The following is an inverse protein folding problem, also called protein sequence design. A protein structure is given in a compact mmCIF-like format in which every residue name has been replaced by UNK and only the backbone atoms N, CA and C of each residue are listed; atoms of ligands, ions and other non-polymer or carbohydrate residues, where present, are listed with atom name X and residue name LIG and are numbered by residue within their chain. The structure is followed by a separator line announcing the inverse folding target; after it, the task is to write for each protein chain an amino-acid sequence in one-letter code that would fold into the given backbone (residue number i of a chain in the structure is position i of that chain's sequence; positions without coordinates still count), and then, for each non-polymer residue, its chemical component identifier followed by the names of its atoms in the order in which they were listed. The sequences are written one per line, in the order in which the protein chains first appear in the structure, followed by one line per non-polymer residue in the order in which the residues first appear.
data_IF_939844457319
#
_entry.id   IF_939844457319
#
_cell.length_a   1.000
_cell.length_b   1.000
_cell.length_c   1.000
_cell.angle_alpha   90.00
_cell.angle_beta   90.00
_cell.angle_gamma   90.00
#
_symmetry.space_group_name_H-M   'P 1'
#
loop_
_entity.id
_entity.type
_entity.pdbx_description
1 polymer ?
#
# COMPACT_ATOMS: atom_id res chain seq x y z
N UNK A 1 -30.67 17.15 40.12
CA UNK A 1 -29.82 17.49 38.98
C UNK A 1 -28.50 16.52 40.04
N UNK A 2 -28.21 15.29 39.29
CA UNK A 2 -27.47 14.74 40.23
C UNK A 2 -25.55 15.31 40.10
N UNK A 3 -24.61 16.17 40.39
CA UNK A 3 -23.60 16.24 39.92
C UNK A 3 -22.96 15.20 40.49
N UNK A 4 -22.19 14.40 39.49
CA UNK A 4 -21.28 13.20 39.31
C UNK A 4 -19.69 14.10 39.73
N UNK A 5 -19.27 13.51 39.59
CA UNK A 5 -17.68 13.77 40.35
C UNK A 5 -16.51 12.81 39.87
N UNK A 6 -15.56 13.01 39.20
CA UNK A 6 -14.48 12.06 38.35
C UNK A 6 -13.36 11.97 38.93
N UNK A 7 -12.68 10.72 39.76
CA UNK A 7 -11.31 10.71 40.78
C UNK A 7 -10.25 10.97 39.18
N UNK A 8 -9.51 12.17 39.69
CA UNK A 8 -8.64 12.30 38.85
C UNK A 8 -6.75 13.01 39.20
N UNK A 9 -6.19 12.38 38.87
CA UNK A 9 -4.15 12.40 39.01
C UNK A 9 -3.73 13.82 38.91
N UNK A 10 -2.94 14.26 39.22
CA UNK A 10 -2.00 15.56 38.64
C UNK A 10 -1.17 14.82 38.48
N UNK A 11 -0.50 14.86 36.94
CA UNK A 11 0.62 14.06 36.49
C UNK A 11 1.71 14.84 36.95
N UNK A 12 1.98 15.98 37.66
CA UNK A 12 3.03 16.62 38.15
C UNK A 12 3.34 16.71 39.92
N UNK A 13 2.58 16.80 40.69
CA UNK A 13 2.45 16.21 42.09
C UNK A 13 1.88 14.99 42.27
N UNK A 14 1.55 14.29 41.73
CA UNK A 14 0.68 13.12 42.40
C UNK A 14 -0.55 13.20 42.88
N UNK A 15 -1.10 14.66 43.35
CA UNK A 15 -2.12 14.58 44.42
C UNK A 15 -3.76 14.03 43.96
N UNK A 16 -4.47 13.07 44.20
CA UNK A 16 -5.59 12.77 43.61
C UNK A 16 -6.83 13.93 44.23
N UNK A 17 -7.30 14.09 43.47
CA UNK A 17 -8.55 15.51 43.78
C UNK A 17 -9.76 14.99 42.56
N UNK A 18 -11.00 15.67 43.07
CA UNK A 18 -12.15 15.26 42.74
C UNK A 18 -12.65 16.67 41.04
N UNK A 19 -13.22 16.85 39.82
CA UNK A 19 -13.62 17.26 39.20
C UNK A 19 -15.39 16.90 38.90
N UNK A 20 -15.74 18.30 38.84
CA UNK A 20 -17.28 17.76 38.29
C UNK A 20 -16.76 16.95 36.76
N UNK A 21 -17.94 15.91 36.34
CA UNK A 21 -17.82 15.14 35.38
C UNK A 21 -18.36 15.71 34.31
N UNK A 22 -18.91 17.03 34.35
CA UNK A 22 -18.91 18.01 32.95
C UNK A 22 -18.24 19.19 32.51
N UNK A 23 -17.06 19.06 33.75
CA UNK A 23 -15.89 19.82 33.28
C UNK A 23 -14.94 18.38 32.82
N UNK A 24 -14.88 17.22 33.02
CA UNK A 24 -14.20 15.86 32.51
C UNK A 24 -14.31 15.66 31.40
N UNK A 25 -15.59 15.92 31.06
CA UNK A 25 -16.11 16.08 29.68
C UNK A 25 -15.43 16.55 28.91
N UNK A 26 -16.25 18.21 29.26
CA UNK A 26 -15.16 19.07 28.22
C UNK A 26 -13.91 19.30 28.15
N UNK A 27 -13.26 19.00 29.17
CA UNK A 27 -11.61 19.10 28.87
C UNK A 27 -11.35 17.83 27.95
N UNK A 28 -11.71 16.77 27.93
CA UNK A 28 -11.78 15.99 27.16
C UNK A 28 -11.68 15.74 25.89
N UNK A 29 -13.05 16.99 25.55
CA UNK A 29 -13.93 16.94 23.92
C UNK A 29 -12.84 18.02 23.27
N UNK A 30 -11.82 18.61 24.19
CA UNK A 30 -11.71 20.54 23.55
C UNK A 30 -9.81 19.92 24.05
N UNK A 31 -9.27 18.98 23.45
CA UNK A 31 -7.62 18.89 23.90
C UNK A 31 -7.37 20.40 24.20
N UNK A 32 -7.58 21.42 23.97
CA UNK A 32 -6.75 22.72 24.15
C UNK A 32 -7.31 23.30 25.92
N UNK A 33 -8.02 22.43 26.24
CA UNK A 33 -8.86 22.81 28.03
C UNK A 33 -7.99 22.23 28.38
N UNK A 34 -7.58 23.53 29.37
CA UNK A 34 -6.45 23.46 30.66
C UNK A 34 -7.55 23.20 31.99
N UNK A 35 -7.19 22.62 32.78
CA UNK A 35 -7.75 22.26 34.32
C UNK A 35 -6.38 22.23 34.66
N UNK A 36 -6.39 22.66 36.34
CA UNK A 36 -5.73 23.00 37.55
C UNK A 36 -6.18 21.80 38.84
N UNK A 37 -4.75 21.08 38.81
CA UNK A 37 -4.47 20.40 40.38
C UNK A 37 -5.04 21.39 41.28
N UNK A 38 -5.58 21.33 42.43
CA UNK A 38 -5.49 22.15 43.79
C UNK A 38 -4.00 22.92 44.29
N UNK A 39 -2.80 22.40 44.23
CA UNK A 39 -1.24 23.23 43.79
C UNK A 39 -1.10 23.79 42.64
N UNK A 40 -2.08 24.05 42.06
CA UNK A 40 -1.89 25.08 40.69
C UNK A 40 -1.24 24.28 39.36
N UNK A 41 -0.36 23.14 39.53
CA UNK A 41 -0.49 22.72 38.24
C UNK A 41 -1.56 22.54 37.13
N UNK A 42 -0.93 23.25 35.94
CA UNK A 42 -1.99 23.31 34.78
C UNK A 42 -1.58 22.05 34.05
N UNK A 43 -3.03 21.37 32.98
CA UNK A 43 -2.70 19.95 32.51
C UNK A 43 -3.84 20.12 31.49
N UNK A 44 -3.65 19.31 30.31
CA UNK A 44 -4.24 19.01 28.99
C UNK A 44 -4.87 17.77 28.92
N UNK A 45 -5.69 16.87 28.84
CA UNK A 45 -6.10 15.78 27.91
C UNK A 45 -5.52 15.63 26.36
N UNK A 46 -4.39 15.87 25.98
CA UNK A 46 -3.97 15.57 24.91
C UNK A 46 -3.80 13.63 24.59
N UNK A 47 -4.66 13.47 23.37
CA UNK A 47 -4.50 12.09 22.55
C UNK A 47 -3.16 12.17 22.67
N UNK A 48 -2.24 11.03 22.61
CA UNK A 48 -1.02 10.57 22.50
C UNK A 48 -0.84 10.88 21.23
N UNK A 49 0.16 11.52 20.77
CA UNK A 49 0.63 11.96 19.36
C UNK A 49 1.06 10.67 19.01
N UNK A 50 1.88 9.59 19.82
CA UNK A 50 2.03 8.18 19.62
C UNK A 50 1.25 7.48 19.18
N UNK A 51 0.08 7.34 19.57
CA UNK A 51 -0.86 6.62 19.26
C UNK A 51 -1.58 6.99 17.54
N UNK A 52 -1.77 8.02 16.95
CA UNK A 52 -2.15 8.82 15.79
C UNK A 52 -0.79 8.74 14.87
N UNK A 53 0.52 8.45 15.10
CA UNK A 53 1.42 8.16 14.84
C UNK A 53 1.59 6.62 13.88
N UNK A 54 1.23 6.18 15.18
CA UNK A 54 0.92 4.62 14.88
C UNK A 54 0.04 4.41 13.79
N UNK A 55 -1.08 4.58 13.98
CA UNK A 55 -2.19 4.54 13.28
C UNK A 55 -1.55 5.30 11.45
N UNK A 56 -0.99 6.02 11.57
CA UNK A 56 -0.88 6.92 10.14
C UNK A 56 0.88 5.77 9.61
N UNK A 57 1.36 5.48 10.44
CA UNK A 57 2.17 4.24 9.98
C UNK A 57 1.37 2.87 9.14
N UNK A 58 0.63 2.75 9.91
CA UNK A 58 -0.12 1.42 9.80
C UNK A 58 -0.56 1.69 8.65
N UNK A 59 -1.74 2.55 8.41
CA UNK A 59 -1.87 3.05 6.81
C UNK A 59 -1.34 3.14 5.90
N UNK A 60 -0.22 3.81 6.19
CA UNK A 60 0.65 3.60 5.21
C UNK A 60 1.52 2.58 5.00
N UNK A 61 1.68 1.32 5.90
CA UNK A 61 2.39 0.41 5.14
C UNK A 61 1.39 -0.55 4.57
N UNK A 62 0.06 -0.43 5.25
CA UNK A 62 -0.67 -1.09 4.23
C UNK A 62 -1.35 -0.80 2.68
N UNK A 63 -1.38 0.53 2.97
CA UNK A 63 -1.12 1.58 0.98
C UNK A 63 0.01 0.83 0.30
N UNK A 64 1.35 0.79 1.09
CA UNK A 64 2.76 0.22 0.35
C UNK A 64 2.52 -1.30 -0.12
N UNK A 65 2.01 -1.98 0.84
CA UNK A 65 2.00 -3.07 0.34
C UNK A 65 0.85 -3.63 -0.81
N UNK A 66 -0.06 -2.74 -0.54
CA UNK A 66 -1.29 -2.63 -1.72
C UNK A 66 -0.73 -2.62 -3.02
N UNK A 67 0.31 -1.68 -2.71
CA UNK A 67 0.81 -1.05 -4.15
C UNK A 67 1.60 -1.68 -4.81
N UNK A 68 2.88 -1.87 -3.89
CA UNK A 68 3.82 -3.64 -4.00
C UNK A 68 3.22 -4.96 -4.85
N UNK A 69 1.68 -5.19 -4.53
CA UNK A 69 0.79 -6.32 -4.90
C UNK A 69 0.39 -5.74 -5.92
N UNK A 70 -0.05 -4.46 -6.68
CA UNK A 70 -0.16 -4.12 -7.60
C UNK A 70 0.61 -4.38 -8.68
N UNK A 71 1.70 -3.33 -8.43
CA UNK A 71 3.31 -3.89 -9.80
C UNK A 71 3.26 -5.10 -9.94
N UNK A 72 3.36 -6.00 -8.61
CA UNK A 72 3.79 -7.46 -8.95
C UNK A 72 2.79 -7.61 -10.22
N UNK A 73 1.83 -7.82 -9.83
CA UNK A 73 0.86 -8.21 -10.86
C UNK A 73 0.62 -8.05 -12.21
N UNK A 74 1.20 -6.49 -12.37
CA UNK A 74 0.93 -5.89 -13.83
C UNK A 74 2.48 -6.21 -14.16
N UNK A 75 3.62 -6.71 -13.46
CA UNK A 75 4.85 -7.06 -14.09
C UNK A 75 4.75 -8.61 -14.86
N UNK A 76 4.16 -9.13 -14.31
CA UNK A 76 3.66 -10.40 -14.20
C UNK A 76 2.71 -10.88 -15.41
N UNK A 77 1.90 -9.76 -15.58
CA UNK A 77 1.07 -10.01 -16.76
C UNK A 77 1.72 -8.81 -17.66
N UNK A 78 2.32 -8.15 -17.93
CA UNK A 78 3.51 -7.64 -19.35
C UNK A 78 4.36 -8.48 -19.25
N UNK A 79 5.06 -9.46 -18.33
CA UNK A 79 5.94 -10.59 -18.72
C UNK A 79 5.19 -11.58 -19.42
N UNK A 80 4.14 -12.10 -19.63
CA UNK A 80 3.34 -13.35 -19.32
C UNK A 80 2.84 -12.70 -21.10
N UNK A 81 2.70 -11.52 -21.16
CA UNK A 81 2.41 -11.60 -22.53
C UNK A 81 3.36 -11.17 -23.56
N UNK A 82 4.27 -10.38 -22.83
CA UNK A 82 5.71 -10.46 -23.76
C UNK A 82 6.02 -11.76 -24.27
N UNK A 83 6.52 -13.00 -23.18
CA UNK A 83 6.25 -14.19 -23.76
C UNK A 83 5.48 -14.83 -24.83
N UNK A 84 4.53 -14.31 -24.51
CA UNK A 84 3.41 -15.01 -25.62
C UNK A 84 3.35 -14.35 -27.39
N UNK A 85 3.93 -13.00 -26.96
CA UNK A 85 4.17 -12.53 -28.30
C UNK A 85 5.03 -12.80 -28.99
N UNK A 86 6.50 -13.04 -27.64
CA UNK A 86 7.86 -13.62 -28.80
C UNK A 86 8.11 -15.45 -28.93
N UNK A 87 6.80 -15.79 -28.48
CA UNK A 87 6.53 -17.43 -29.05
C UNK A 87 5.69 -17.31 -30.10
N UNK A 88 5.20 -16.57 -30.01
CA UNK A 88 3.85 -16.11 -31.35
C UNK A 88 4.89 -15.89 -32.74
N UNK A 89 5.84 -14.96 -32.39
CA UNK A 89 6.88 -14.07 -33.23
C UNK A 89 7.74 -15.72 -34.16
N UNK A 90 8.36 -16.34 -32.82
CA UNK A 90 9.45 -17.34 -32.96
C UNK A 90 8.67 -18.35 -33.87
N UNK A 91 7.49 -19.18 -33.60
CA UNK A 91 6.74 -19.60 -34.46
C UNK A 91 6.09 -18.97 -35.57
N UNK A 92 5.84 -18.01 -35.92
CA UNK A 92 5.54 -17.47 -37.48
C UNK A 92 6.81 -17.56 -38.03
N UNK A 93 7.63 -17.40 -37.32
CA UNK A 93 9.56 -17.24 -38.73
C UNK A 93 9.68 -18.64 -38.83
N UNK A 94 8.97 -19.72 -37.75
CA UNK A 94 9.35 -20.89 -38.33
C UNK A 94 8.36 -21.12 -39.58
N UNK A 95 7.56 -20.76 -39.88
CA UNK A 95 6.58 -21.04 -40.52
C UNK A 95 5.56 -21.60 -40.28
N UNK A 96 5.41 -21.95 -39.27
CA UNK A 96 3.89 -22.68 -38.18
C UNK A 96 2.90 -21.98 -38.22
N UNK A 97 1.47 -22.49 -38.77
CA UNK A 97 0.46 -22.34 -38.07
C UNK A 97 0.09 -21.92 -36.88
N UNK A 98 -0.50 -21.12 -36.33
CA UNK A 98 -1.20 -20.62 -35.11
C UNK A 98 -2.32 -21.62 -34.46
N UNK A 99 -3.61 -21.79 -35.89
CA UNK A 99 -4.63 -22.55 -35.92
C UNK A 99 -4.68 -24.18 -35.79
N UNK A 100 -3.68 -24.88 -36.55
CA UNK A 100 -3.63 -26.16 -37.01
C UNK A 100 -1.93 -26.92 -36.48
N UNK A 101 -0.83 -25.97 -36.11
CA UNK A 101 -0.07 -26.19 -36.07
C UNK A 101 1.19 -27.05 -36.56
N UNK A 102 0.52 -26.69 -38.33
CA UNK A 102 1.44 -27.30 -39.95
C UNK A 102 2.32 -26.64 -39.29
N UNK A 103 3.27 -27.26 -40.38
CA UNK A 103 4.72 -26.36 -40.69
C UNK A 103 4.61 -26.15 -42.00
N UNK A 104 4.37 -24.91 -42.88
CA UNK A 104 4.45 -24.54 -44.58
C UNK A 104 6.30 -24.95 -44.58
N UNK A 105 6.61 -25.62 -45.06
CA UNK A 105 8.08 -25.74 -45.63
C UNK A 105 8.81 -24.71 -46.55
N UNK A 106 7.60 -24.12 -46.96
CA UNK A 106 7.89 -23.10 -48.28
C UNK A 106 8.15 -21.51 -48.00
N UNK A 107 6.98 -21.59 -46.32
CA UNK A 107 6.86 -20.29 -45.74
C UNK A 107 8.18 -20.39 -44.73
N UNK A 108 8.30 -21.46 -44.05
CA UNK A 108 9.75 -21.53 -43.19
C UNK A 108 11.22 -21.48 -44.16
N UNK A 109 10.98 -21.88 -45.62
CA UNK A 109 12.46 -21.44 -46.29
C UNK A 109 12.46 -19.82 -46.50
N UNK A 110 11.19 -19.41 -46.99
CA UNK A 110 10.90 -18.09 -47.28
C UNK A 110 11.57 -16.61 -46.02
N UNK A 111 11.24 -16.98 -45.15
CA UNK A 111 11.37 -16.62 -44.02
C UNK A 111 12.96 -16.47 -43.53
N UNK A 112 13.35 -17.67 -43.62
CA UNK A 112 14.86 -17.73 -43.28
C UNK A 112 15.96 -16.83 -44.62
N UNK A 113 14.78 -17.49 -45.48
CA UNK A 113 16.33 -16.85 -46.71
C UNK A 113 16.28 -15.66 -47.70
N UNK A 114 15.20 -14.59 -46.95
CA UNK A 114 14.34 -13.60 -47.43
C UNK A 114 14.53 -12.33 -46.05
N UNK A 115 14.13 -13.02 -44.60
CA UNK A 115 13.88 -12.67 -43.44
C UNK A 115 15.13 -12.79 -42.46
N UNK A 116 16.11 -13.36 -43.01
CA UNK A 116 17.18 -13.50 -41.97
C UNK A 116 17.27 -13.25 -40.70
N UNK A 117 17.27 -11.13 -40.84
CA UNK A 117 16.86 -10.29 -39.69
C UNK A 117 16.15 -10.47 -38.89
N UNK A 118 14.92 -10.60 -39.38
CA UNK A 118 13.57 -11.42 -38.35
C UNK A 118 13.60 -11.96 -37.41
N UNK A 119 14.32 -13.40 -37.68
CA UNK A 119 14.87 -14.56 -36.75
C UNK A 119 15.90 -13.86 -35.76
N UNK A 120 16.82 -13.19 -36.21
CA UNK A 120 18.03 -12.55 -35.12
C UNK A 120 17.32 -11.69 -34.47
N UNK A 121 16.58 -10.98 -34.62
CA UNK A 121 15.77 -9.74 -33.68
C UNK A 121 14.81 -10.80 -32.83
N UNK A 122 14.56 -11.75 -32.58
CA UNK A 122 14.10 -12.21 -32.03
C UNK A 122 14.44 -13.66 -31.04
N UNK A 123 16.06 -13.49 -30.97
CA UNK A 123 17.04 -14.35 -29.98
C UNK A 123 17.35 -13.27 -29.00
N UNK A 124 17.72 -12.23 -29.47
CA UNK A 124 18.16 -10.92 -28.71
C UNK A 124 16.82 -10.07 -27.49
N UNK A 125 15.94 -10.58 -27.82
CA UNK A 125 14.82 -10.09 -27.00
C UNK A 125 14.18 -11.41 -26.07
N UNK A 126 14.85 -12.63 -25.93
CA UNK A 126 14.10 -13.44 -25.03
C UNK A 126 14.92 -13.29 -23.81
#
# INVERSE_FOLDING_TARGET
MTYGFTKVQCYKCAVEFYMPDILEATCRRHTDQSFYCPNGHGQVYKTSITDELRRERDLLKQQIAQKDDEIRLEREAADKERKRLVRLQKRTAAGVCQCCNRTFTNVARHMQTKHPDFRTKLECVA
#
